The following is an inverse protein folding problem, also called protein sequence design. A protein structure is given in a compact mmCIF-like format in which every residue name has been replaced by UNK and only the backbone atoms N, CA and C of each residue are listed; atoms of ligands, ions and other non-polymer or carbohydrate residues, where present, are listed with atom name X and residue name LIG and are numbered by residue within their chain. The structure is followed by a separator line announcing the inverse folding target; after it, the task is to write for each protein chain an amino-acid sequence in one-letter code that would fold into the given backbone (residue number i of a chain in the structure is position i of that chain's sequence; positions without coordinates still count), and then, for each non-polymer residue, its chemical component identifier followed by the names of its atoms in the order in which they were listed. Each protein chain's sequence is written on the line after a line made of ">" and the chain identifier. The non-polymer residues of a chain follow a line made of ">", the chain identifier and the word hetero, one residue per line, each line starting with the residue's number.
data_IF_135766731523
#
_entry.id   IF_135766731523
#
_cell.length_a   1.000
_cell.length_b   1.000
_cell.length_c   1.000
_cell.angle_alpha   90.00
_cell.angle_beta   90.00
_cell.angle_gamma   90.00
#
_symmetry.space_group_name_H-M   'P 1'
#
loop_
_entity.id
_entity.type
_entity.pdbx_description
1 polymer ?
#
# COMPACT_ATOMS: atom_id res chain seq x y z
N UNK A 1 -11.43 36.95 -6.09
CA UNK A 1 -11.73 36.70 -7.58
C UNK A 1 -10.54 35.78 -8.13
N UNK A 2 -9.18 35.97 -7.91
CA UNK A 2 -7.88 35.77 -8.33
C UNK A 2 -7.87 34.45 -7.54
N UNK A 3 -7.85 34.66 -6.37
CA UNK A 3 -7.40 33.28 -5.22
C UNK A 3 -8.45 32.04 -5.71
N UNK A 4 -9.66 32.14 -5.96
CA UNK A 4 -11.11 31.62 -5.69
C UNK A 4 -10.76 30.91 -7.39
N UNK A 5 -10.11 31.65 -8.47
CA UNK A 5 -9.87 30.93 -9.49
C UNK A 5 -8.11 30.29 -9.67
N UNK A 6 -7.46 30.53 -9.09
CA UNK A 6 -6.54 29.63 -8.85
C UNK A 6 -6.61 28.62 -7.48
N UNK A 7 -6.77 28.26 -6.98
CA UNK A 7 -8.06 27.64 -6.22
C UNK A 7 -8.51 26.33 -6.62
N UNK A 8 -9.20 26.70 -7.81
CA UNK A 8 -9.86 26.09 -8.53
C UNK A 8 -9.26 25.66 -10.27
N UNK A 9 -8.06 26.34 -10.31
CA UNK A 9 -7.60 25.88 -11.24
C UNK A 9 -6.05 25.73 -11.19
N UNK A 10 -5.50 25.73 -10.25
CA UNK A 10 -3.73 25.49 -9.78
C UNK A 10 -3.58 23.81 -10.14
N UNK A 11 -5.04 23.03 -9.99
CA UNK A 11 -4.13 21.82 -10.36
C UNK A 11 -4.87 21.19 -12.08
N UNK A 12 -4.71 21.96 -12.75
CA UNK A 12 -4.47 22.42 -14.42
C UNK A 12 -3.47 23.20 -15.01
N UNK A 13 -2.81 24.10 -13.89
CA UNK A 13 -1.07 24.73 -14.57
C UNK A 13 -0.20 24.36 -14.16
N UNK A 14 -0.08 23.14 -13.40
CA UNK A 14 0.87 22.65 -12.92
C UNK A 14 0.57 21.12 -13.34
N UNK A 15 1.37 20.75 -14.61
CA UNK A 15 1.69 19.03 -15.30
C UNK A 15 2.32 18.85 -14.10
N UNK A 16 1.28 17.91 -13.44
CA UNK A 16 2.20 16.66 -12.52
C UNK A 16 2.67 15.84 -13.59
N UNK A 17 3.81 15.35 -13.20
CA UNK A 17 5.00 14.43 -14.01
C UNK A 17 5.00 12.58 -13.00
N UNK A 18 4.69 11.62 -13.74
CA UNK A 18 4.59 10.13 -13.10
C UNK A 18 6.13 10.24 -12.78
N UNK A 19 6.09 9.63 -11.09
CA UNK A 19 7.28 9.78 -10.45
C UNK A 19 8.31 8.65 -10.95
N UNK A 20 7.31 7.39 -11.95
CA UNK A 20 7.67 6.44 -12.69
C UNK A 20 8.25 7.00 -14.03
N UNK A 21 7.85 6.44 -14.65
CA UNK A 21 7.75 6.81 -16.51
C UNK A 21 7.80 8.64 -16.59
N UNK A 22 7.93 9.21 -15.69
CA UNK A 22 7.92 10.70 -15.94
C UNK A 22 7.31 11.15 -17.26
N UNK A 23 6.36 10.53 -17.73
CA UNK A 23 5.22 11.29 -18.02
C UNK A 23 4.32 11.83 -18.14
N UNK A 24 3.76 12.87 -18.59
CA UNK A 24 2.70 14.14 -18.07
C UNK A 24 1.71 13.14 -17.17
N UNK A 25 0.83 13.51 -15.71
CA UNK A 25 -0.27 12.56 -15.54
C UNK A 25 -1.61 13.60 -15.98
N UNK A 26 -2.42 12.77 -17.03
CA UNK A 26 -3.66 13.34 -17.41
C UNK A 26 -4.56 13.69 -16.21
N UNK A 27 -5.13 14.69 -16.63
CA UNK A 27 -6.14 14.99 -15.60
C UNK A 27 -7.39 14.26 -15.08
N UNK A 28 -7.86 13.05 -14.48
CA UNK A 28 -8.36 12.39 -13.47
C UNK A 28 -10.24 12.71 -13.80
N UNK A 29 -11.04 12.15 -13.92
CA UNK A 29 -11.71 12.55 -13.65
C UNK A 29 -12.24 12.64 -11.99
N UNK A 30 -13.59 13.64 -11.47
CA UNK A 30 -13.38 14.23 -9.74
C UNK A 30 -13.91 12.92 -9.17
N UNK A 31 -13.89 11.37 -9.41
CA UNK A 31 -14.06 10.36 -8.23
C UNK A 31 -12.78 9.83 -8.10
N UNK A 32 -11.64 9.96 -8.78
CA UNK A 32 -10.13 9.12 -8.72
C UNK A 32 -9.80 9.26 -7.75
N UNK A 33 -9.63 8.47 -6.59
CA UNK A 33 -9.33 7.94 -5.35
C UNK A 33 -7.96 7.73 -5.77
N UNK A 34 -7.07 8.21 -6.85
CA UNK A 34 -5.67 7.49 -7.04
C UNK A 34 -4.58 8.53 -6.89
N UNK A 35 -3.40 7.85 -6.35
CA UNK A 35 -2.71 8.80 -6.45
C UNK A 35 -1.62 10.17 -7.30
N UNK A 36 -2.07 11.24 -7.35
CA UNK A 36 -1.15 12.21 -8.33
C UNK A 36 0.16 11.76 -8.86
N UNK A 37 0.93 11.10 -8.17
CA UNK A 37 2.68 10.92 -7.74
C UNK A 37 2.57 9.73 -9.10
N UNK A 38 1.30 9.04 -9.44
CA UNK A 38 1.61 7.86 -10.40
C UNK A 38 1.09 7.96 -11.46
N UNK A 39 1.17 7.57 -12.54
CA UNK A 39 -0.16 7.57 -14.05
C UNK A 39 -0.54 6.49 -13.99
N UNK A 40 -2.07 6.45 -14.36
CA UNK A 40 -2.99 5.51 -14.46
C UNK A 40 -2.60 4.36 -14.92
N UNK A 41 -1.59 4.10 -16.56
CA UNK A 41 -0.73 3.39 -17.21
C UNK A 41 0.13 2.53 -16.00
N UNK A 42 0.97 3.03 -15.18
CA UNK A 42 1.85 2.82 -14.33
C UNK A 42 1.51 1.91 -13.45
N UNK A 43 -0.02 2.42 -12.59
CA UNK A 43 -0.83 1.81 -11.56
C UNK A 43 -1.00 0.53 -11.96
N UNK A 44 -2.00 0.38 -13.65
CA UNK A 44 -1.93 -0.84 -14.04
C UNK A 44 -1.16 -2.34 -14.26
N UNK A 45 -0.02 -1.01 -14.90
CA UNK A 45 0.68 -2.26 -15.17
C UNK A 45 1.33 -3.21 -13.65
N UNK A 46 1.16 -2.47 -12.52
CA UNK A 46 1.23 -2.99 -11.24
C UNK A 46 0.58 -4.60 -11.06
N UNK A 47 -0.72 -4.17 -11.68
CA UNK A 47 -1.98 -5.19 -11.21
C UNK A 47 -1.35 -6.55 -11.68
N UNK A 48 -1.71 -7.78 -10.93
CA UNK A 48 -1.09 -8.64 -11.98
C UNK A 48 -2.54 -9.65 -11.44
N UNK A 49 -2.67 -10.62 -12.08
CA UNK A 49 -3.88 -11.95 -12.02
C UNK A 49 -2.98 -12.78 -10.66
N UNK A 50 -4.09 -12.94 -9.37
CA UNK A 50 -3.85 -13.28 -8.32
C UNK A 50 -4.79 -14.61 -8.03
N UNK A 51 -4.09 -15.37 -6.92
CA UNK A 51 -5.27 -16.10 -6.33
C UNK A 51 -5.55 -15.40 -5.16
N UNK A 52 -6.78 -15.23 -4.97
CA UNK A 52 -7.57 -14.10 -3.63
C UNK A 52 -7.04 -14.66 -2.32
N UNK A 53 -6.51 -16.30 -2.05
CA UNK A 53 -6.47 -16.65 -0.87
C UNK A 53 -5.09 -16.47 -0.40
N UNK A 54 -4.09 -16.70 -1.55
CA UNK A 54 -2.67 -17.17 -0.94
C UNK A 54 -1.68 -15.37 -1.65
N UNK A 55 -2.50 -14.65 -2.58
CA UNK A 55 -1.92 -13.94 -3.64
C UNK A 55 -0.51 -14.48 -3.99
N UNK A 56 -0.66 -15.69 -4.67
CA UNK A 56 0.18 -16.34 -5.54
C UNK A 56 -0.45 -15.84 -7.24
N UNK A 57 0.90 -15.33 -8.28
CA UNK A 57 0.82 -15.02 -9.15
C UNK A 57 -0.34 -16.39 -9.58
N UNK A 58 -0.94 -15.64 -11.07
CA UNK A 58 -1.87 -16.77 -11.63
C UNK A 58 -1.36 -16.25 -12.93
N UNK A 59 -2.46 -17.01 -13.90
CA UNK A 59 -2.70 -16.62 -15.51
C UNK A 59 -4.12 -15.61 -15.66
N UNK A 60 -4.77 -16.06 -14.53
CA UNK A 60 -6.03 -15.70 -14.26
C UNK A 60 -6.16 -15.35 -12.84
N UNK A 61 -7.26 -14.33 -12.66
CA UNK A 61 -7.98 -14.02 -11.39
C UNK A 61 -8.35 -15.56 -10.94
N UNK A 62 -8.66 -15.85 -9.82
CA UNK A 62 -9.05 -16.95 -8.98
C UNK A 62 -9.02 -17.02 -7.74
N UNK A 63 -9.86 -17.83 -7.13
CA UNK A 63 -10.28 -17.52 -5.01
C UNK A 63 -9.40 -18.52 -4.49
N UNK A 64 -9.25 -19.77 -5.33
CA UNK A 64 -7.87 -20.29 -4.66
C UNK A 64 -7.33 -21.55 -5.86
N UNK A 65 -5.90 -21.43 -5.42
CA UNK A 65 -4.89 -21.82 -6.43
C UNK A 65 -4.90 -23.13 -6.40
N UNK A 66 -3.80 -24.35 -7.14
CA UNK A 66 -3.76 -25.97 -6.83
C UNK A 66 -2.79 -25.63 -5.03
N UNK A 67 -1.81 -25.02 -4.80
CA UNK A 67 -1.49 -25.00 -3.31
C UNK A 67 -2.16 -24.54 -2.45
N UNK A 68 -3.39 -23.73 -2.29
CA UNK A 68 -4.30 -23.49 -1.38
C UNK A 68 -5.47 -24.66 -1.21
N UNK A 69 -5.57 -25.46 -2.16
CA UNK A 69 -6.53 -26.82 -2.26
C UNK A 69 -5.96 -27.82 -1.29
N UNK A 70 -4.66 -27.50 -1.71
CA UNK A 70 -4.11 -28.74 -1.13
C UNK A 70 -3.17 -28.09 0.35
N UNK A 71 -2.99 -26.95 0.40
CA UNK A 71 -2.32 -26.30 1.67
C UNK A 71 -2.83 -25.03 2.19
N UNK A 72 -4.19 -24.44 2.69
CA UNK A 72 -4.67 -23.64 2.67
C UNK A 72 -4.01 -22.54 4.14
N UNK A 73 -3.77 -21.07 3.70
CA UNK A 73 -3.09 -20.42 4.61
C UNK A 73 -4.13 -20.14 5.73
N UNK A 74 -3.92 -19.93 6.74
CA UNK A 74 -4.71 -19.54 8.02
C UNK A 74 -5.39 -18.43 7.78
N UNK A 75 -5.31 -17.35 6.69
CA UNK A 75 -6.21 -16.60 6.75
C UNK A 75 -7.09 -16.46 5.28
N UNK A 76 -8.32 -15.74 5.04
CA UNK A 76 -9.12 -15.82 4.01
C UNK A 76 -9.10 -15.69 3.23
N UNK A 77 -8.23 -14.07 3.04
CA UNK A 77 -7.87 -13.01 1.74
C UNK A 77 -6.70 -12.80 1.69
N UNK A 78 -5.77 -12.75 0.71
CA UNK A 78 -4.69 -11.83 0.78
C UNK A 78 -4.88 -10.72 -0.81
N UNK A 79 -4.79 -9.45 0.14
CA UNK A 79 -4.76 -8.52 -0.59
C UNK A 79 -3.43 -7.74 -0.84
N UNK A 80 -2.82 -6.94 -2.20
CA UNK A 80 -1.66 -6.74 -2.23
C UNK A 80 -1.59 -5.59 -3.85
N UNK A 81 -0.58 -4.84 -3.47
CA UNK A 81 -0.80 -3.72 -4.92
C UNK A 81 -0.25 -4.11 -5.95
N UNK A 82 0.54 -5.27 -5.98
CA UNK A 82 1.60 -6.01 -6.68
C UNK A 82 2.73 -6.31 -6.27
N UNK A 83 4.16 -6.77 -7.67
CA UNK A 83 4.67 -7.68 -7.09
C UNK A 83 6.07 -6.37 -6.51
N UNK A 84 6.65 -6.88 -5.37
CA UNK A 84 7.93 -5.83 -4.84
C UNK A 84 8.87 -5.84 -6.09
N UNK A 85 8.65 -5.32 -7.15
CA UNK A 85 9.39 -4.84 -8.09
C UNK A 85 9.03 -2.60 -8.58
N UNK A 86 9.90 -1.97 -9.42
CA UNK A 86 9.64 -0.71 -9.46
C UNK A 86 7.99 -0.55 -9.97
N UNK A 87 7.63 0.19 -10.42
CA UNK A 87 7.80 1.36 -9.02
C UNK A 87 7.21 1.19 -7.63
N UNK A 88 6.56 0.30 -7.30
CA UNK A 88 6.17 -0.05 -5.82
C UNK A 88 7.25 -0.48 -5.27
N UNK A 89 8.22 -0.96 -5.14
CA UNK A 89 9.67 -1.40 -4.41
C UNK A 89 10.00 -0.30 -3.58
N UNK A 90 10.41 0.82 -4.56
CA UNK A 90 10.70 2.34 -4.09
C UNK A 90 10.32 2.95 -3.13
N UNK A 91 8.91 3.21 -3.16
CA UNK A 91 8.11 3.70 -1.81
C UNK A 91 7.57 2.17 -0.84
N UNK A 92 8.09 1.08 -1.05
CA UNK A 92 7.87 0.00 0.49
C UNK A 92 9.25 0.88 0.70
N UNK A 93 10.06 0.78 -0.31
CA UNK A 93 11.71 0.97 0.43
C UNK A 93 11.97 2.24 1.14
N UNK A 94 11.34 2.94 0.60
CA UNK A 94 11.69 4.23 1.13
C UNK A 94 10.44 4.50 2.25
N UNK A 95 9.09 4.18 2.87
CA UNK A 95 8.67 3.86 3.63
C UNK A 95 9.52 3.07 5.31
N UNK A 96 9.87 1.62 4.54
CA UNK A 96 10.70 1.14 5.46
C UNK A 96 12.10 1.56 6.09
N UNK A 97 13.17 2.23 5.15
CA UNK A 97 14.29 2.60 5.42
C UNK A 97 14.78 4.06 5.26
N UNK A 98 13.90 4.94 5.21
CA UNK A 98 14.16 6.08 4.70
C UNK A 98 13.29 7.78 5.60
N UNK A 99 12.55 6.73 6.18
CA UNK A 99 11.54 7.38 7.55
C UNK A 99 10.48 8.02 6.70
N UNK A 100 10.04 8.16 5.18
CA UNK A 100 9.39 8.85 4.04
C UNK A 100 7.83 8.23 4.58
N UNK A 101 7.38 8.80 5.68
CA UNK A 101 6.04 8.19 6.00
C UNK A 101 4.47 8.60 5.43
N UNK A 102 5.07 9.43 4.67
CA UNK A 102 4.15 9.89 3.72
C UNK A 102 3.77 9.00 2.56
N UNK A 103 4.80 7.87 2.23
CA UNK A 103 4.28 6.80 1.25
C UNK A 103 3.59 6.07 2.06
N UNK A 104 3.02 5.98 3.37
CA UNK A 104 2.02 4.66 3.66
C UNK A 104 1.04 5.37 3.32
N UNK A 105 0.58 6.77 3.33
CA UNK A 105 -0.65 7.75 2.79
C UNK A 105 -0.37 7.02 1.12
N UNK A 106 0.33 7.36 0.29
CA UNK A 106 0.23 6.09 -1.12
C UNK A 106 0.13 5.10 -1.05
N UNK A 107 0.61 3.95 -0.05
CA UNK A 107 0.60 2.87 -0.25
C UNK A 107 -0.70 2.24 0.06
N UNK A 108 -1.31 3.05 1.01
CA UNK A 108 -3.07 2.94 1.90
C UNK A 108 -4.12 3.29 0.71
N UNK A 109 -3.68 4.42 -0.06
CA UNK A 109 -4.43 4.31 -1.83
C UNK A 109 -4.38 3.68 -2.20
N UNK A 110 -3.53 3.14 -2.85
CA UNK A 110 -3.41 2.10 -3.47
C UNK A 110 -3.96 0.49 -3.22
N UNK A 111 -3.46 0.37 -2.42
CA UNK A 111 -3.77 -0.90 -1.24
C UNK A 111 -5.49 -1.08 -1.23
N UNK A 112 -6.33 0.16 -0.90
CA UNK A 112 -7.58 0.22 -0.75
C UNK A 112 -8.38 -0.09 -1.69
N UNK A 113 -8.05 0.72 -3.11
CA UNK A 113 -8.54 -0.01 -4.18
C UNK A 113 -8.82 -1.20 -4.42
N UNK A 114 -8.07 -2.25 -3.64
CA UNK A 114 -8.34 -3.78 -3.67
C UNK A 114 -8.70 -4.46 -2.88
N UNK A 115 -9.32 -3.70 -1.75
CA UNK A 115 -10.21 -4.49 -0.70
C UNK A 115 -11.12 -4.30 -0.72
N UNK A 116 -12.00 -5.35 -1.04
CA UNK A 116 -13.73 -5.18 -1.52
C UNK A 116 -14.39 -6.29 0.00
N UNK A 117 -14.30 -6.67 0.66
CA UNK A 117 -14.67 -6.84 2.16
C UNK A 117 -14.79 -5.94 3.20
N UNK A 118 -15.61 -5.75 4.02
CA UNK A 118 -16.26 -5.59 5.17
C UNK A 118 -15.06 -6.34 6.17
N UNK A 119 -14.63 -5.29 7.35
CA UNK A 119 -14.23 -5.55 8.55
C UNK A 119 -14.15 -4.84 9.54
N UNK A 120 -14.30 -5.35 10.25
CA UNK A 120 -14.87 -4.64 11.69
C UNK A 120 -13.38 -4.06 12.19
N UNK A 121 -12.23 -4.02 12.20
CA UNK A 121 -11.01 -3.73 12.51
C UNK A 121 -10.03 -3.42 11.80
N UNK A 122 -8.73 -3.07 11.61
CA UNK A 122 -7.45 -3.21 11.22
C UNK A 122 -6.77 -3.31 12.37
N UNK A 123 -5.67 -4.24 11.92
CA UNK A 123 -4.45 -4.70 13.44
C UNK A 123 -3.43 -4.08 12.55
N UNK A 124 -2.13 -4.78 12.92
CA UNK A 124 -0.63 -4.64 12.34
C UNK A 124 0.46 -5.39 13.04
N UNK A 125 1.24 -5.55 12.78
CA UNK A 125 2.35 -6.48 13.20
C UNK A 125 3.47 -5.16 14.29
N UNK A 126 3.41 -5.80 15.30
CA UNK A 126 4.44 -4.69 16.22
C UNK A 126 5.50 -4.74 15.87
N UNK A 127 6.84 -3.90 16.23
CA UNK A 127 7.74 -4.58 16.00
C UNK A 127 8.45 -4.44 17.50
N UNK A 128 9.67 -4.70 17.96
CA UNK A 128 9.65 -5.48 19.64
C UNK A 128 10.39 -3.83 19.92
N UNK A 129 10.09 -3.23 21.26
CA UNK A 129 10.17 -2.00 21.65
C UNK A 129 11.61 -1.24 21.36
N UNK A 130 12.77 -2.00 22.07
CA UNK A 130 14.31 -2.01 21.55
C UNK A 130 14.09 -1.45 20.16
N UNK A 131 13.77 -2.16 18.91
CA UNK A 131 13.40 -1.62 18.01
C UNK A 131 12.34 -0.48 17.37
N UNK A 132 11.48 -0.39 17.98
CA UNK A 132 10.94 0.51 17.66
C UNK A 132 11.49 1.75 18.38
N UNK A 133 11.87 1.83 19.70
CA UNK A 133 12.70 3.26 20.23
C UNK A 133 13.77 3.28 19.46
N UNK A 134 14.79 2.50 18.67
CA UNK A 134 16.17 2.91 17.75
C UNK A 134 15.36 3.51 16.15
N UNK A 135 14.36 2.77 15.33
CA UNK A 135 13.81 3.47 14.31
C UNK A 135 12.83 4.42 14.89
N UNK A 136 12.25 4.78 15.29
CA UNK A 136 11.69 5.66 16.09
C UNK A 136 10.23 5.64 15.13
N UNK A 137 9.82 4.68 14.87
CA UNK A 137 8.52 4.67 14.35
C UNK A 137 8.61 2.83 13.51
N UNK A 138 6.92 2.18 13.94
CA UNK A 138 6.65 0.96 12.63
C UNK A 138 6.39 1.25 11.68
N UNK A 139 6.71 0.79 10.56
CA UNK A 139 6.24 0.80 8.90
C UNK A 139 4.46 0.48 9.17
N UNK A 140 4.23 -0.92 9.89
CA UNK A 140 2.89 -1.53 9.64
C UNK A 140 2.01 -0.95 10.09
N UNK A 141 2.53 -0.32 11.37
CA UNK A 141 1.22 0.81 12.22
C UNK A 141 0.84 1.90 11.25
N UNK A 142 2.17 2.61 10.64
CA UNK A 142 1.95 3.61 9.91
C UNK A 142 0.98 3.43 8.05
N UNK A 143 1.15 1.91 7.91
CA UNK A 143 0.49 1.61 6.55
C UNK A 143 -1.12 1.20 7.10
N UNK A 144 -1.32 0.61 8.54
CA UNK A 144 -2.31 0.14 9.13
C UNK A 144 -3.29 1.57 9.35
N UNK A 145 -2.89 2.33 9.93
CA UNK A 145 -3.30 3.74 10.53
C UNK A 145 -4.05 4.43 9.01
N UNK A 146 -2.79 4.62 8.00
CA UNK A 146 -3.48 5.03 6.66
C UNK A 146 -4.71 4.57 5.99
N UNK A 147 -4.67 2.89 6.06
CA UNK A 147 -5.88 2.30 5.46
C UNK A 147 -6.81 2.27 6.46
N UNK A 148 -7.02 2.43 7.60
CA UNK A 148 -7.62 2.45 8.80
C UNK A 148 -8.24 3.77 8.23
N UNK A 149 -8.20 4.93 8.22
CA UNK A 149 -8.39 6.43 7.93
C UNK A 149 -9.17 6.41 6.96
N UNK A 150 -8.76 5.60 5.93
CA UNK A 150 -9.45 5.31 4.47
C UNK A 150 -10.64 4.71 4.28
N UNK A 151 -10.76 3.43 5.00
CA UNK A 151 -11.71 2.83 5.06
C UNK A 151 -12.85 3.34 5.87
N UNK A 152 -12.68 3.96 7.10
CA UNK A 152 -13.35 4.81 7.85
C UNK A 152 -13.59 3.82 9.30
N UNK A 153 -12.47 3.02 9.46
CA UNK A 153 -12.54 1.75 10.29
C UNK A 153 -11.20 1.80 11.34
N UNK A 154 -11.26 1.20 12.96
CA UNK A 154 -10.58 1.46 13.77
C UNK A 154 -9.49 0.96 13.32
N UNK A 155 -8.26 1.48 14.01
CA UNK A 155 -7.16 0.63 13.95
C UNK A 155 -6.78 0.51 15.48
N UNK A 156 -6.64 -0.98 15.32
CA UNK A 156 -6.48 -1.93 17.32
C UNK A 156 -5.31 -2.46 17.70
N UNK A 157 -4.56 -1.39 18.36
CA UNK A 157 -2.92 -2.97 18.67
C UNK A 157 -2.86 -4.16 18.91
N UNK A 158 -3.88 -5.22 18.45
CA UNK A 158 -4.20 -6.67 19.02
C UNK A 158 -2.41 -7.71 19.36
N UNK A 159 -1.78 -7.11 19.12
CA UNK A 159 -0.73 -7.56 19.13
C UNK A 159 0.78 -6.69 20.11
N UNK A 160 1.42 -7.95 20.61
CA UNK A 160 2.53 -7.45 21.02
C UNK A 160 3.75 -8.20 20.62
N UNK A 161 4.87 -7.51 20.34
CA UNK A 161 5.95 -8.67 20.15
C UNK A 161 6.97 -8.89 21.01
N UNK A 162 6.64 -9.66 21.52
CA UNK A 162 7.30 -10.04 22.93
C UNK A 162 9.02 -10.69 22.88
N UNK A 163 9.19 -11.20 22.04
CA UNK A 163 10.80 -11.57 21.34
C UNK A 163 11.65 -10.66 20.66
N UNK A 164 12.64 -10.17 21.12
CA UNK A 164 13.65 -9.53 19.96
C UNK A 164 13.98 -11.10 18.98
N UNK A 165 14.05 -10.53 17.99
CA UNK A 165 14.84 -11.51 16.63
C UNK A 165 15.60 -10.77 16.48
N UNK A 166 16.72 -11.53 15.65
CA UNK A 166 18.05 -10.76 14.49
C UNK A 166 17.11 -9.68 13.40
N UNK A 167 17.36 -9.46 12.54
CA UNK A 167 16.85 -9.09 11.32
C UNK A 167 17.41 -10.24 10.59
N UNK A 168 16.48 -10.25 9.63
CA UNK A 168 16.21 -11.17 8.36
C UNK A 168 16.78 -10.57 6.83
N UNK A 169 17.24 -9.33 7.10
CA UNK A 169 17.62 -8.10 5.65
C UNK A 169 19.06 -9.47 5.69
N UNK A 170 19.65 -9.74 4.47
CA UNK A 170 20.97 -10.46 3.89
C UNK A 170 21.00 -11.65 4.59
N UNK A 171 19.49 -12.32 4.30
CA UNK A 171 19.73 -13.85 4.49
C UNK A 171 19.07 -14.31 2.85
N UNK A 172 20.13 -14.44 2.40
CA UNK A 172 20.21 -15.63 1.06
C UNK A 172 21.71 -16.16 1.65
#
# INVERSE_FOLDING_TARGET
>A
MLTQWWQKNRQRLIAHYCQHCLLPIEPRHSQSSLPWVLCQRCITAMVQPRCRHCGLRCQVEMDHCGQCLAHPPLWRELYCVGDYQPPLSNYVHQLKFSQQLHQADLLAQLLVERIDVKVDAITYVPLHWRRQFWRGFNQSEWLALAVAKRLNIPCVPMFRRTRTTRSQLGMD
#
